data_IF_164799900396
#
_entry.id   IF_164799900396
#
_cell.length_a   1.000
_cell.length_b   1.000
_cell.length_c   1.000
_cell.angle_alpha   90.00
_cell.angle_beta   90.00
_cell.angle_gamma   90.00
#
_symmetry.space_group_name_H-M   'P 1'
#
loop_
_entity.id
_entity.type
_entity.pdbx_description
1 polymer ?
#
# COMPACT_ATOMS: atom_id res chain seq x y z
N UNK A 1 -8.56 -9.29 7.42
CA UNK A 1 -7.89 -8.18 7.05
C UNK A 1 -8.21 -7.48 5.85
N UNK A 2 -7.99 -6.66 5.17
CA UNK A 2 -7.88 -6.07 4.08
C UNK A 2 -6.53 -6.47 3.60
N UNK A 3 -6.78 -7.54 2.28
CA UNK A 3 -5.43 -7.73 1.84
C UNK A 3 -4.37 -6.26 1.29
N UNK A 4 -3.66 -6.09 2.43
CA UNK A 4 -2.63 -5.31 1.77
C UNK A 4 -1.96 -5.32 0.59
N UNK A 5 -2.58 -4.43 -0.82
CA UNK A 5 -1.41 -4.91 -1.61
C UNK A 5 -0.51 -4.45 -1.86
N UNK A 6 1.05 -5.31 -1.67
CA UNK A 6 2.07 -4.44 -2.61
C UNK A 6 2.69 -5.03 -3.89
N UNK A 7 3.15 -4.69 -4.24
CA UNK A 7 4.10 -4.80 -5.84
C UNK A 7 5.43 -4.66 -5.97
N UNK A 8 6.16 -5.52 -6.15
CA UNK A 8 7.70 -5.30 -5.68
C UNK A 8 8.49 -4.85 -6.87
N UNK A 9 8.11 -4.34 -7.82
CA UNK A 9 8.25 -3.89 -9.05
C UNK A 9 8.26 -2.45 -8.61
N UNK A 10 6.85 -2.01 -8.02
CA UNK A 10 7.19 -0.36 -7.71
C UNK A 10 7.87 -0.35 -6.41
N UNK A 11 7.65 -1.04 -5.35
CA UNK A 11 8.74 -0.72 -4.45
C UNK A 11 10.39 -0.64 -4.56
N UNK A 12 10.27 -1.84 -5.23
CA UNK A 12 12.26 -1.90 -5.63
C UNK A 12 12.62 -0.96 -6.67
N UNK A 13 11.71 -0.59 -7.42
CA UNK A 13 11.86 0.57 -8.85
C UNK A 13 12.47 -0.14 -9.93
N UNK A 14 12.36 -1.50 -10.31
CA UNK A 14 12.91 -2.66 -11.03
C UNK A 14 11.63 -3.02 -11.85
N UNK A 15 11.98 -3.32 -13.49
CA UNK A 15 10.86 -3.48 -14.68
C UNK A 15 11.55 -3.65 -15.60
N UNK A 16 11.89 -5.38 -15.18
CA UNK A 16 12.65 -6.32 -16.35
C UNK A 16 12.67 -6.12 -17.78
N UNK A 17 10.93 -5.77 -17.70
CA UNK A 17 10.01 -6.23 -19.20
C UNK A 17 10.15 -4.69 -20.07
N UNK A 18 10.47 -3.83 -18.94
CA UNK A 18 10.74 -2.41 -19.91
C UNK A 18 11.50 -2.50 -20.67
N UNK A 19 11.74 -2.00 -21.88
CA UNK A 19 12.73 -1.81 -23.45
C UNK A 19 13.78 -1.10 -22.84
N UNK A 20 13.97 0.04 -21.65
CA UNK A 20 15.13 0.72 -21.40
C UNK A 20 15.32 0.51 -20.08
N UNK A 21 15.01 -1.10 -19.78
CA UNK A 21 15.39 -1.07 -18.07
C UNK A 21 16.74 -0.94 -17.74
N UNK A 22 17.19 -0.20 -17.02
CA UNK A 22 18.45 -0.16 -16.30
C UNK A 22 19.34 -0.84 -15.47
N UNK A 23 20.60 -1.20 -15.74
CA UNK A 23 20.99 -1.71 -14.26
C UNK A 23 20.85 -1.11 -12.71
N UNK A 24 20.22 -2.08 -11.90
CA UNK A 24 20.02 -2.17 -10.87
C UNK A 24 21.14 -1.02 -9.99
N UNK A 25 22.51 -1.47 -10.60
CA UNK A 25 23.78 -0.91 -9.67
C UNK A 25 23.90 0.35 -9.81
N UNK A 26 24.66 0.92 -8.83
CA UNK A 26 25.17 2.03 -8.85
C UNK A 26 26.61 2.65 -9.18
N UNK A 27 26.67 3.43 -10.21
CA UNK A 27 28.30 3.98 -10.54
C UNK A 27 29.00 4.29 -9.03
N UNK A 28 30.05 4.59 -9.40
CA UNK A 28 31.21 5.54 -8.67
C UNK A 28 30.83 6.65 -8.40
N UNK A 29 29.87 7.12 -9.15
CA UNK A 29 29.03 8.56 -8.79
C UNK A 29 27.98 8.65 -7.66
N UNK A 30 27.46 7.18 -6.99
CA UNK A 30 26.37 7.11 -6.65
C UNK A 30 25.00 7.15 -7.38
N UNK A 31 25.18 7.68 -8.75
CA UNK A 31 24.09 7.40 -9.65
C UNK A 31 23.37 6.39 -9.91
N UNK A 32 22.19 5.22 -10.73
CA UNK A 32 21.99 4.34 -10.92
C UNK A 32 22.68 4.32 -12.59
N UNK A 33 23.03 3.10 -13.00
CA UNK A 33 23.59 2.97 -13.65
C UNK A 33 23.11 2.81 -15.22
N UNK A 34 23.57 3.50 -16.75
CA UNK A 34 22.85 3.63 -17.67
C UNK A 34 23.04 2.29 -18.33
N UNK A 35 23.65 1.40 -18.39
CA UNK A 35 23.40 -0.06 -19.00
C UNK A 35 22.44 -0.36 -19.16
N UNK A 36 21.79 -0.78 -20.53
CA UNK A 36 20.47 -1.85 -20.10
C UNK A 36 20.87 -3.20 -21.03
N UNK A 37 22.19 -3.68 -20.60
CA UNK A 37 22.53 -4.69 -20.76
C UNK A 37 22.21 -5.86 -19.83
N UNK A 38 21.05 -6.32 -19.86
CA UNK A 38 20.41 -7.24 -18.74
C UNK A 38 19.75 -8.29 -18.97
N UNK A 39 20.60 -9.45 -18.98
CA UNK A 39 20.29 -10.67 -19.22
C UNK A 39 19.04 -11.70 -18.79
N UNK A 40 18.37 -12.51 -19.20
CA UNK A 40 17.58 -13.02 -18.30
C UNK A 40 16.11 -12.47 -17.73
N UNK A 41 16.01 -11.20 -18.58
CA UNK A 41 14.56 -10.52 -18.35
C UNK A 41 13.24 -11.28 -17.36
N UNK A 42 12.94 -12.34 -18.69
CA UNK A 42 11.81 -12.65 -18.88
C UNK A 42 11.88 -13.90 -16.47
N UNK A 43 13.23 -14.29 -15.95
CA UNK A 43 13.19 -14.66 -15.01
C UNK A 43 13.39 -13.84 -14.25
N UNK A 44 14.30 -12.61 -14.07
CA UNK A 44 13.75 -11.75 -12.68
C UNK A 44 12.62 -11.10 -12.86
N UNK A 45 11.70 -11.12 -14.05
CA UNK A 45 10.07 -10.67 -14.22
C UNK A 45 9.22 -11.46 -13.21
N UNK A 46 10.19 -12.90 -13.61
CA UNK A 46 9.26 -13.95 -12.61
C UNK A 46 9.68 -13.81 -11.55
N UNK A 47 10.74 -13.58 -10.98
CA UNK A 47 10.60 -13.98 -9.35
C UNK A 47 10.23 -12.63 -8.70
N UNK A 48 9.63 -11.27 -9.44
CA UNK A 48 9.08 -10.07 -8.95
C UNK A 48 7.84 -10.48 -8.88
N UNK A 49 6.91 -11.24 -9.99
CA UNK A 49 5.74 -11.40 -9.84
C UNK A 49 5.83 -12.53 -8.52
N UNK A 50 6.76 -13.41 -8.43
CA UNK A 50 6.28 -14.23 -6.96
C UNK A 50 6.34 -13.69 -5.71
N UNK A 51 7.59 -12.44 -5.87
CA UNK A 51 7.52 -11.98 -4.34
C UNK A 51 6.09 -10.71 -4.22
N UNK A 52 5.47 -9.99 -5.52
CA UNK A 52 4.28 -9.22 -5.53
C UNK A 52 3.58 -10.50 -4.73
N UNK A 53 2.89 -11.68 -5.28
CA UNK A 53 1.54 -12.72 -4.54
C UNK A 53 2.18 -13.07 -3.09
N UNK A 54 3.22 -12.61 -2.54
CA UNK A 54 3.08 -12.83 -1.13
C UNK A 54 2.62 -12.02 0.08
N UNK A 55 2.14 -12.14 1.04
CA UNK A 55 1.92 -11.37 2.14
C UNK A 55 3.01 -11.45 3.12
N UNK A 56 3.92 -9.83 2.54
CA UNK A 56 4.77 -9.82 3.54
C UNK A 56 4.42 -8.93 4.73
N UNK A 57 3.07 -8.27 4.73
CA UNK A 57 2.88 -7.77 5.43
C UNK A 57 2.58 -8.78 6.99
N UNK A 58 1.81 -9.61 7.19
CA UNK A 58 1.42 -10.91 7.80
C UNK A 58 2.46 -11.45 7.99
N UNK A 59 3.76 -11.92 7.28
CA UNK A 59 4.67 -12.84 7.46
C UNK A 59 5.51 -12.64 7.38
N UNK A 60 6.13 -10.93 7.06
CA UNK A 60 7.61 -10.70 6.71
C UNK A 60 8.03 -11.26 5.67
N UNK A 61 9.61 -11.33 5.47
CA UNK A 61 10.38 -11.69 4.72
C UNK A 61 10.98 -13.43 5.13
N UNK A 62 10.66 -14.42 4.88
CA UNK A 62 10.85 -15.43 5.07
C UNK A 62 12.58 -16.12 4.41
N UNK A 63 13.24 -16.35 4.27
CA UNK A 63 14.59 -16.48 3.76
C UNK A 63 14.62 -17.31 2.10
N UNK A 64 13.20 -18.21 1.65
CA UNK A 64 13.20 -18.57 0.49
C UNK A 64 12.90 -17.04 -0.60
N UNK A 65 11.68 -16.15 0.20
CA UNK A 65 12.01 -14.65 -0.36
C UNK A 65 13.68 -13.88 -0.57
N UNK A 66 14.37 -14.09 0.92
CA UNK A 66 15.45 -13.18 0.60
C UNK A 66 16.81 -14.02 0.02
N UNK A 67 16.75 -15.58 -0.48
CA UNK A 67 17.39 -16.27 -1.32
C UNK A 67 16.77 -15.50 -3.32
N UNK A 68 15.72 -15.61 -3.00
CA UNK A 68 15.37 -14.79 -4.49
C UNK A 68 15.44 -13.16 -4.74
N UNK A 69 15.12 -12.21 -3.73
CA UNK A 69 15.82 -11.26 -3.45
C UNK A 69 17.15 -11.00 -4.32
N UNK A 70 17.74 -11.86 -3.21
CA UNK A 70 19.93 -11.69 -3.64
C UNK A 70 19.80 -12.19 -5.79
N UNK A 71 19.19 -13.67 -5.44
CA UNK A 71 18.93 -14.21 -7.26
C UNK A 71 18.56 -12.68 -8.18
N UNK A 72 17.56 -11.94 -7.68
CA UNK A 72 17.26 -10.88 -8.73
C UNK A 72 18.08 -9.72 -8.78
N UNK A 73 18.65 -9.25 -7.36
CA UNK A 73 19.98 -8.21 -7.88
C UNK A 73 20.93 -8.75 -8.52
N UNK A 74 21.07 -10.26 -8.70
CA UNK A 74 22.50 -10.50 -9.33
C UNK A 74 21.82 -10.64 -10.98
N UNK A 75 20.17 -11.25 -11.53
CA UNK A 75 19.80 -11.31 -12.51
C UNK A 75 19.42 -9.60 -13.15
N UNK A 76 19.90 -8.92 -12.28
CA UNK A 76 19.21 -7.19 -12.57
C UNK A 76 20.42 -6.19 -12.56
N UNK A 77 21.62 -6.88 -12.52
CA UNK A 77 22.73 -6.38 -12.23
C UNK A 77 23.57 -6.24 -14.04
N UNK A 78 24.63 -5.22 -14.34
CA UNK A 78 24.92 -5.38 -15.54
C UNK A 78 26.11 -6.25 -15.77
N UNK A 79 26.42 -8.06 -15.94
CA UNK A 79 27.80 -8.86 -15.86
C UNK A 79 28.71 -7.58 -15.98
N UNK A 80 29.38 -6.93 -16.92
CA UNK A 80 30.66 -6.17 -17.26
C UNK A 80 31.04 -5.46 -15.75
N UNK A 81 30.13 -5.17 -15.60
CA UNK A 81 30.36 -4.05 -13.99
C UNK A 81 30.07 -4.24 -12.97
N UNK A 82 28.83 -4.67 -12.66
CA UNK A 82 28.35 -4.39 -11.16
C UNK A 82 27.62 -5.69 -10.43
N UNK A 83 27.68 -6.86 -11.65
CA UNK A 83 27.03 -8.01 -11.35
C UNK A 83 28.00 -8.61 -10.09
N UNK A 84 29.08 -8.60 -10.33
CA UNK A 84 30.04 -9.31 -9.29
C UNK A 84 30.59 -8.51 -7.89
N UNK A 85 29.95 -7.54 -7.50
CA UNK A 85 30.79 -6.69 -6.85
C UNK A 85 29.56 -5.70 -5.87
N UNK A 86 28.63 -6.00 -6.41
CA UNK A 86 27.53 -4.87 -6.21
C UNK A 86 25.95 -5.98 -5.84
N UNK A 87 25.91 -7.17 -5.80
CA UNK A 87 25.03 -8.37 -5.73
C UNK A 87 24.31 -7.58 -3.93
N UNK A 88 25.26 -8.23 -3.24
CA UNK A 88 25.28 -8.13 -1.94
C UNK A 88 24.47 -6.83 -1.15
N UNK A 89 25.03 -5.66 -1.77
CA UNK A 89 24.87 -4.16 -1.60
C UNK A 89 23.37 -4.05 -2.16
N UNK A 90 22.88 -4.16 -3.26
CA UNK A 90 21.38 -4.25 -3.70
C UNK A 90 21.06 -5.58 -3.04
N UNK A 91 21.24 -6.13 -2.65
CA UNK A 91 20.55 -6.95 -2.18
C UNK A 91 19.73 -6.49 -0.63
N UNK A 92 21.05 -6.18 0.07
CA UNK A 92 20.61 -5.19 1.35
C UNK A 92 19.34 -4.16 1.10
N UNK A 93 20.00 -3.39 0.20
CA UNK A 93 19.48 -1.88 0.11
C UNK A 93 17.76 -2.74 -0.12
N UNK A 94 17.26 -3.66 -0.68
CA UNK A 94 16.17 -3.67 -0.80
C UNK A 94 15.54 -4.53 0.00
N UNK A 95 16.30 -5.49 0.79
CA UNK A 95 15.90 -6.13 2.29
C UNK A 95 15.25 -4.84 2.89
N UNK A 96 15.92 -4.19 3.16
CA UNK A 96 15.66 -2.79 3.88
C UNK A 96 14.24 -2.36 3.46
N UNK A 97 14.88 -1.87 2.16
CA UNK A 97 13.46 -1.10 1.80
C UNK A 97 11.96 -1.93 2.09
N UNK A 98 11.80 -3.41 1.70
CA UNK A 98 10.69 -4.02 2.17
C UNK A 98 10.58 -4.10 3.51
N UNK A 99 11.59 -4.66 4.61
CA UNK A 99 11.09 -4.45 5.95
C UNK A 99 10.75 -2.75 6.75
N UNK A 100 11.14 -1.74 5.46
CA UNK A 100 10.64 -0.19 6.24
C UNK A 100 8.96 -0.34 5.78
N UNK A 101 8.90 -1.19 4.54
CA UNK A 101 7.72 -0.70 4.13
C UNK A 101 6.90 -1.84 5.25
N UNK A 102 7.00 -3.09 5.64
CA UNK A 102 6.15 -3.76 6.89
C UNK A 102 5.90 -3.29 8.01
N UNK A 103 7.15 -2.48 8.43
CA UNK A 103 7.06 -1.63 9.69
C UNK A 103 5.88 -0.64 9.62
N UNK A 104 6.00 0.03 8.36
CA UNK A 104 5.09 1.39 7.96
C UNK A 104 3.64 0.75 8.13
N UNK A 105 3.52 -0.50 7.43
CA UNK A 105 2.09 -0.99 6.76
C UNK A 105 1.43 -1.84 8.28
N UNK A 106 2.49 -2.27 9.08
CA UNK A 106 1.98 -2.56 10.58
C UNK A 106 1.85 -1.89 11.18
N UNK A 107 2.29 -1.01 11.32
CA UNK A 107 2.17 0.38 12.29
C UNK A 107 1.19 1.07 12.31
N UNK A 108 0.67 1.41 10.85
CA UNK A 108 -0.44 1.80 10.64
C UNK A 108 -1.76 0.93 10.37
N UNK A 109 -1.68 -0.21 10.38
CA UNK A 109 -2.73 -1.51 10.51
C UNK A 109 -3.08 -1.06 12.21
N UNK A 110 -1.82 -1.04 13.21
CA UNK A 110 -2.12 -0.90 14.86
C UNK A 110 -2.89 0.62 14.68
N UNK A 111 -2.46 1.66 14.40
CA UNK A 111 -3.01 3.29 14.50
C UNK A 111 -4.31 2.73 14.18
N UNK A 112 -5.02 2.22 12.98
CA UNK A 112 -6.52 2.41 12.77
C UNK A 112 -6.97 1.24 13.93
N UNK A 113 -6.64 0.35 14.23
CA UNK A 113 -6.91 -0.34 15.50
C UNK A 113 -7.17 0.04 16.61
N UNK A 114 -6.46 1.11 17.03
CA UNK A 114 -6.09 1.58 18.10
C UNK A 114 -7.29 2.91 18.67
N UNK A 115 -7.45 3.62 17.12
CA UNK A 115 -8.68 4.45 16.67
C UNK A 115 -9.75 3.87 17.02
N UNK A 116 -9.98 2.98 16.53
CA UNK A 116 -11.51 2.12 16.45
C UNK A 116 -11.75 1.78 17.59
N UNK A 117 -10.69 0.87 18.33
CA UNK A 117 -10.81 0.95 20.14
C UNK A 117 -10.99 2.02 20.67
N UNK A 118 -10.64 3.05 20.22
CA UNK A 118 -11.06 4.25 21.37
C UNK A 118 -12.32 4.75 21.02
N UNK A 119 -12.88 4.71 19.82
CA UNK A 119 -14.52 5.11 19.44
C UNK A 119 -15.37 4.34 20.39
N UNK A 120 -15.01 2.82 20.23
CA UNK A 120 -16.11 1.66 20.59
C UNK A 120 -15.94 1.78 22.38
N UNK A 121 -14.74 1.97 22.59
CA UNK A 121 -14.77 2.51 24.10
C UNK A 121 -15.10 3.76 24.95
N UNK A 122 -15.21 5.14 23.98
CA UNK A 122 -15.67 5.98 24.24
C UNK A 122 -17.35 5.70 24.94
N UNK A 123 -17.38 6.27 26.62
CA UNK A 123 -18.60 6.24 26.41
C UNK A 123 -19.40 7.08 25.66
N UNK A 124 -20.45 6.74 25.66
CA UNK A 124 -21.43 7.20 24.71
C UNK A 124 -22.06 8.83 25.93
N UNK A 125 -22.32 9.59 25.36
CA UNK A 125 -22.76 10.44 26.07
C UNK A 125 -24.12 10.09 26.55
N UNK A 126 -24.38 9.51 27.70
CA UNK A 126 -25.91 9.63 27.88
C UNK A 126 -26.71 10.76 27.69
N UNK A 127 -27.83 10.96 26.64
CA UNK A 127 -28.48 12.26 26.86
C UNK A 127 -28.66 12.11 27.33
N UNK A 128 -28.86 13.61 28.91
CA UNK A 128 -29.13 13.57 30.02
C UNK A 128 -30.80 13.77 29.35
N UNK A 129 -31.23 12.70 30.55
CA UNK A 129 -33.07 13.24 30.85
C UNK A 129 -33.04 14.56 31.04
N UNK A 130 -33.55 15.26 30.69
CA UNK A 130 -34.00 16.50 31.23
C UNK A 130 -34.62 16.54 32.59
N UNK A 131 -33.98 16.36 33.39
CA UNK A 131 -35.51 16.50 35.02
C UNK A 131 -34.78 17.95 35.25
N UNK A 132 -36.59 18.17 34.94
CA UNK A 132 -36.41 19.75 35.20
C UNK A 132 -36.81 19.78 37.02
N UNK A 133 -35.28 20.80 37.24
CA UNK A 133 -34.89 20.94 38.25
C UNK A 133 -35.51 22.48 38.88
N UNK A 134 -36.34 21.72 39.65
CA UNK A 134 -37.12 23.09 40.70
C UNK A 134 -36.40 24.10 41.29
N UNK A 135 -36.43 25.10 41.09
CA UNK A 135 -34.84 26.01 41.92
C UNK A 135 -35.62 25.79 43.37
N UNK A 136 -34.62 25.84 44.29
CA UNK A 136 -34.34 25.53 45.97
C UNK A 136 -33.74 26.80 46.18
N UNK A 137 -33.60 27.41 46.94
CA UNK A 137 -33.30 29.05 47.38
C UNK A 137 -31.95 28.32 47.95
N UNK A 138 -30.93 29.50 47.55
CA UNK A 138 -29.88 29.22 48.17
C UNK A 138 -29.67 29.15 49.81
N UNK A 139 -28.61 28.42 50.07
CA UNK A 139 -28.61 28.84 51.68
C UNK A 139 -27.40 30.08 52.27
N UNK A 140 -27.45 30.07 53.07
CA UNK A 140 -26.83 31.13 54.08
C UNK A 140 -25.47 30.79 54.30
N UNK A 141 -24.20 31.15 53.65
CA UNK A 141 -23.15 31.12 53.75
C UNK A 141 -22.18 31.24 55.36
N UNK A 142 -21.85 30.47 56.05
CA UNK A 142 -21.04 30.77 57.22
C UNK A 142 -19.37 31.06 56.48
N UNK A 143 -19.00 32.06 56.78
CA UNK A 143 -17.58 32.51 56.49
C UNK A 143 -16.55 30.81 56.92
N UNK A 144 -15.99 30.34 55.89
CA UNK A 144 -14.77 29.35 56.71
C UNK A 144 -13.41 30.63 56.79
N UNK A 145 -12.44 29.94 58.05
CA UNK A 145 -11.25 30.40 57.81
C UNK A 145 -10.21 30.15 56.68
N UNK A 146 -9.59 31.46 56.56
CA UNK A 146 -8.79 31.37 55.18
C UNK A 146 -7.55 30.37 55.17
N UNK A 147 -7.46 28.98 54.62
CA UNK A 147 -6.73 28.26 54.01
C UNK A 147 -5.42 28.71 52.87
N UNK A 148 -4.13 28.55 54.35
CA UNK A 148 -2.90 29.23 53.93
C UNK A 148 -2.38 28.43 52.69
N UNK A 149 -1.89 29.55 51.44
CA UNK A 149 -1.87 29.05 50.38
C UNK A 149 -0.04 28.33 50.45
N UNK A 150 0.17 27.31 50.25
CA UNK A 150 1.78 27.25 50.11
C UNK A 150 2.05 27.66 48.55
N UNK A 151 3.32 28.05 48.51
CA UNK A 151 4.07 28.42 47.19
C UNK A 151 3.87 26.77 46.50
N UNK A 152 4.25 26.77 45.59
CA UNK A 152 4.72 26.08 43.88
C UNK A 152 5.78 26.40 43.53
N UNK A 153 6.64 25.41 43.46
CA UNK A 153 8.12 25.91 43.07
C UNK A 153 7.91 25.79 41.84
N UNK A 154 8.44 27.02 41.33
CA UNK A 154 8.68 27.18 39.84
C UNK A 154 9.61 26.24 39.19
N UNK A 155 9.91 25.76 37.71
CA UNK A 155 11.25 25.13 37.74
C UNK A 155 12.03 26.11 37.28
N UNK A 156 13.15 25.62 37.98
CA UNK A 156 14.69 26.86 37.52
C UNK A 156 14.93 26.53 36.16
N UNK A 157 15.62 27.55 35.39
CA UNK A 157 15.96 27.02 34.23
C UNK A 157 17.40 26.35 34.27
N UNK A 158 17.67 25.46 33.20
CA UNK A 158 18.74 24.82 33.81
C UNK A 158 19.91 25.17 32.73
N UNK A 159 21.06 25.54 33.77
CA UNK A 159 22.28 26.45 33.05
C UNK A 159 22.97 25.23 32.75
N UNK A 160 23.85 25.31 31.42
CA UNK A 160 24.41 24.48 30.38
C UNK A 160 25.07 23.98 31.66
N UNK A 161 25.04 22.55 31.51
CA UNK A 161 25.92 21.31 31.99
C UNK A 161 27.17 21.40 31.71
N UNK A 162 28.36 22.04 31.98
CA UNK A 162 29.91 21.87 31.61
C UNK A 162 30.06 20.33 31.81
N UNK A 163 30.96 19.91 30.52
CA UNK A 163 30.85 18.66 30.41
C UNK A 163 32.30 18.10 31.53
N UNK A 164 31.37 16.93 32.43
CA UNK A 164 32.76 16.51 33.15
C UNK A 164 32.70 15.44 32.43
N UNK A 165 34.02 15.73 32.14
CA UNK A 165 35.12 14.55 31.59
C UNK A 165 35.24 13.78 32.22
N UNK A 166 34.25 12.37 31.71
CA UNK A 166 34.32 10.89 32.85
C UNK A 166 35.92 10.37 32.34
N UNK A 167 36.45 10.11 33.55
CA UNK A 167 37.57 9.18 33.55
C UNK A 167 37.26 7.71 32.36
N UNK A 168 37.81 7.73 31.16
CA UNK A 168 37.76 7.03 30.97
C UNK A 168 38.54 5.37 31.71
N UNK A 169 37.71 4.55 31.90
CA UNK A 169 38.38 3.18 32.42
C UNK A 169 39.45 2.63 31.87
N UNK A 170 40.44 2.01 31.94
CA UNK A 170 41.36 1.61 31.21
C UNK A 170 40.74 0.08 30.19
N UNK A 171 41.16 -0.04 29.54
CA UNK A 171 39.85 -0.93 28.70
C UNK A 171 40.42 -2.10 29.08
N UNK A 172 39.30 -3.11 29.44
CA UNK A 172 39.32 -4.63 29.74
C UNK A 172 40.25 -4.98 28.29
N UNK A 173 41.10 -6.04 28.87
CA UNK A 173 41.68 -6.68 27.40
C UNK A 173 39.55 -7.37 26.56
N UNK A 174 39.92 -7.33 25.80
CA UNK A 174 38.51 -7.97 24.44
C UNK A 174 39.58 -9.40 24.73
N UNK A 175 38.52 -10.34 25.26
CA UNK A 175 38.70 -11.84 25.04
C UNK A 175 38.57 -12.28 23.26
N UNK A 176 39.68 -12.23 22.88
CA UNK A 176 39.74 -12.86 21.66
C UNK A 176 38.77 -13.67 21.28
N UNK A 177 38.47 -13.40 20.17
CA UNK A 177 36.63 -14.20 19.73
C UNK A 177 37.50 -15.23 19.25
N UNK A 178 37.27 -16.63 19.80
CA UNK A 178 38.00 -17.90 19.17
C UNK A 178 36.78 -17.91 17.64
N UNK A 179 37.70 -18.08 16.90
CA UNK A 179 36.91 -18.34 15.08
C UNK A 179 36.28 -19.32 15.26
N UNK A 180 37.09 -20.52 15.89
CA UNK A 180 36.36 -21.56 15.66
C UNK A 180 34.58 -22.23 16.43
N UNK A 181 34.98 -21.61 17.32
CA UNK A 181 34.32 -21.64 18.18
C UNK A 181 32.81 -21.13 17.45
N UNK A 182 32.77 -19.32 16.90
CA UNK A 182 32.01 -19.02 16.82
C UNK A 182 31.34 -19.67 15.18
N UNK A 183 32.04 -20.16 14.53
CA UNK A 183 32.01 -21.36 13.37
C UNK A 183 30.98 -22.29 13.78
N UNK A 184 31.16 -22.52 14.73
CA UNK A 184 30.33 -24.07 15.46
C UNK A 184 29.21 -23.68 15.55
N UNK A 185 29.12 -22.50 16.61
CA UNK A 185 28.09 -22.24 16.79
C UNK A 185 26.76 -21.29 15.55
N UNK A 186 27.50 -21.25 14.49
CA UNK A 186 26.78 -20.51 13.57
C UNK A 186 26.24 -22.01 12.64
N UNK A 187 27.13 -23.09 12.48
CA UNK A 187 26.42 -24.64 12.02
C UNK A 187 25.46 -24.97 13.12
N UNK A 188 26.01 -24.88 14.15
CA UNK A 188 24.30 -25.53 14.96
C UNK A 188 23.38 -24.53 14.72
N UNK A 189 23.30 -23.57 14.80
CA UNK A 189 22.44 -22.49 14.25
C UNK A 189 21.74 -22.70 13.14
N UNK A 190 22.29 -23.23 11.81
CA UNK A 190 21.95 -23.61 10.80
C UNK A 190 21.00 -24.50 10.79
N UNK A 191 21.59 -25.40 11.75
CA UNK A 191 20.81 -26.52 11.91
C UNK A 191 19.38 -26.96 12.18
N UNK A 192 19.58 -26.18 13.23
CA UNK A 192 18.52 -25.50 14.16
C UNK A 192 17.16 -25.08 13.17
N UNK A 193 17.65 -24.33 12.27
CA UNK A 193 16.71 -23.04 11.34
C UNK A 193 16.13 -24.41 10.15
N UNK A 194 17.12 -25.40 9.58
CA UNK A 194 16.60 -26.63 8.85
C UNK A 194 15.62 -26.97 9.46
N UNK A 195 15.74 -27.30 10.76
CA UNK A 195 14.40 -28.34 11.50
C UNK A 195 13.15 -27.75 11.51
N UNK A 196 13.75 -26.29 12.28
CA UNK A 196 12.34 -25.71 12.20
C UNK A 196 11.72 -25.51 10.98
N UNK A 197 12.30 -24.84 9.61
CA UNK A 197 11.43 -24.73 8.45
C UNK A 197 10.99 -26.39 7.71
N UNK A 198 11.98 -27.39 8.22
CA UNK A 198 10.74 -28.52 7.91
C UNK A 198 9.77 -28.87 8.93
N UNK A 199 9.22 -28.62 9.92
CA UNK A 199 8.38 -28.32 10.70
C UNK A 199 7.23 -27.81 10.43
N UNK A 200 7.60 -26.16 9.50
CA UNK A 200 7.01 -25.57 9.35
C UNK A 200 6.26 -25.95 7.81
N UNK A 201 7.12 -26.64 6.82
CA UNK A 201 6.42 -27.25 5.65
C UNK A 201 5.70 -27.93 5.74
N UNK A 202 5.79 -29.03 6.75
CA UNK A 202 4.98 -30.35 7.59
C UNK A 202 3.64 -29.97 8.12
N UNK A 203 3.64 -28.45 8.70
CA UNK A 203 2.61 -27.60 8.92
C UNK A 203 1.51 -27.57 7.90
N UNK A 204 2.42 -26.85 6.90
CA UNK A 204 1.69 -25.96 5.85
C UNK A 204 0.73 -26.98 4.79
N UNK A 205 2.15 -28.62 4.95
CA UNK A 205 1.19 -29.65 4.14
C UNK A 205 0.03 -30.25 4.57
N UNK A 206 -0.17 -30.33 6.17
CA UNK A 206 -1.30 -30.55 6.47
C UNK A 206 -2.41 -29.36 6.56
N UNK A 207 -2.46 -28.44 6.57
CA UNK A 207 -3.18 -27.07 6.17
C UNK A 207 -3.59 -27.39 4.78
N UNK A 208 -3.08 -27.68 3.83
CA UNK A 208 -3.31 -28.01 2.36
C UNK A 208 -4.05 -29.20 2.05
N UNK A 209 -3.87 -30.13 3.02
CA UNK A 209 -4.80 -31.07 3.42
C UNK A 209 -6.24 -31.06 4.07
N UNK A 210 -6.11 -30.00 4.70
CA UNK A 210 -7.77 -29.94 5.74
C UNK A 210 -8.56 -28.61 4.64
N UNK A 211 -7.90 -27.68 3.97
CA UNK A 211 -8.80 -27.18 2.89
C UNK A 211 -9.18 -28.06 1.57
N UNK A 212 -8.38 -28.76 0.94
CA UNK A 212 -8.51 -29.53 0.73
C UNK A 212 -9.90 -30.34 0.35
N UNK A 213 -10.16 -31.06 1.81
CA UNK A 213 -11.14 -32.13 2.96
C UNK A 213 -12.05 -31.26 2.72
N UNK A 214 -11.61 -30.13 3.18
CA UNK A 214 -12.90 -28.89 3.79
C UNK A 214 -13.66 -28.38 2.04
N UNK A 215 -13.15 -28.16 0.95
CA UNK A 215 -13.81 -27.73 -0.66
C UNK A 215 -14.53 -29.35 -1.12
N UNK A 216 -14.47 -30.40 -0.99
CA UNK A 216 -14.84 -31.64 -1.38
C UNK A 216 -16.27 -32.04 -0.11
N UNK A 217 -16.12 -31.71 1.43
CA UNK A 217 -17.23 -31.52 1.89
C UNK A 217 -18.01 -30.56 1.04
N UNK A 218 -17.60 -29.21 1.14
CA UNK A 218 -18.77 -28.24 0.68
C UNK A 218 -19.01 -28.49 -0.70
N UNK A 219 -18.37 -29.35 -1.51
CA UNK A 219 -18.91 -29.35 -2.80
C UNK A 219 -20.08 -30.76 -2.85
N UNK A 220 -20.06 -31.53 -1.51
CA UNK A 220 -21.20 -32.22 -1.84
C UNK A 220 -22.37 -31.93 -0.78
N UNK A 221 -22.10 -31.66 0.29
CA UNK A 221 -23.42 -30.83 1.11
C UNK A 221 -23.91 -29.76 0.88
N UNK A 222 -22.95 -29.00 -0.14
CA UNK A 222 -24.12 -27.27 -0.10
C UNK A 222 -25.51 -27.61 -1.42
N UNK A 223 -25.06 -28.66 -2.78
CA UNK A 223 -26.15 -29.04 -3.18
C UNK A 223 -27.15 -29.43 -3.20
N UNK A 224 -27.18 -29.74 -1.59
CA UNK A 224 -27.72 -30.86 -1.16
C UNK A 224 -29.15 -30.30 -0.21
N UNK A 225 -28.03 -29.44 0.23
CA UNK A 225 -29.10 -28.32 1.30
C UNK A 225 -30.12 -27.27 0.48
N UNK A 226 -29.82 -27.25 -1.29
CA UNK A 226 -30.58 -25.96 -2.04
C UNK A 226 -31.88 -27.05 -2.74
N UNK A 227 -32.73 -26.74 -2.59
CA UNK A 227 -34.24 -27.22 -2.79
C UNK A 227 -34.30 -27.15 -4.45
N UNK A 228 -33.95 -28.06 -5.40
CA UNK A 228 -34.32 -27.61 -6.97
C UNK A 228 -35.98 -27.20 -7.04
N UNK A 229 -36.22 -26.36 -6.75
CA UNK A 229 -37.27 -25.19 -7.42
C UNK A 229 -37.86 -25.60 -8.91
N UNK A 230 -37.97 -26.37 -9.44
CA UNK A 230 -38.20 -26.75 -11.10
C UNK A 230 -39.83 -26.54 -10.96
N UNK A 231 -40.24 -26.05 -11.66
CA UNK A 231 -41.46 -25.21 -12.63
C UNK A 231 -41.68 -26.74 -13.02
N UNK A 232 -42.57 -27.30 -12.80
CA UNK A 232 -43.67 -27.85 -13.85
C UNK A 232 -44.39 -27.09 -14.57
N UNK A 233 -44.35 -26.77 -15.97
CA UNK A 233 -44.95 -26.39 -16.44
C UNK A 233 -46.11 -27.37 -17.35
N UNK A 234 -47.10 -27.05 -16.52
CA UNK A 234 -48.71 -28.08 -17.33
C UNK A 234 -49.45 -27.22 -18.43
N UNK A 235 -49.36 -27.15 -19.71
CA UNK A 235 -49.57 -26.26 -20.89
C UNK A 235 -51.20 -26.74 -20.80
N UNK A 236 -51.75 -25.31 -21.01
CA UNK A 236 -53.40 -25.32 -21.02
C UNK A 236 -53.54 -24.45 -21.82
N UNK A 237 -54.41 -24.68 -23.00
CA UNK A 237 -54.77 -23.87 -24.48
C UNK A 237 -55.13 -22.66 -24.37
N UNK A 238 -54.78 -22.34 -25.44
CA UNK A 238 -55.98 -20.53 -25.62
C UNK A 238 -57.12 -20.03 -25.98
N UNK A 239 -57.24 -18.91 -25.28
CA UNK A 239 -58.77 -18.48 -25.26
C UNK A 239 -58.10 -16.97 -25.91
N UNK A 240 -58.83 -16.47 -27.53
CA UNK A 240 -58.61 -15.43 -28.09
C UNK A 240 -58.72 -14.12 -27.04
N UNK A 241 -58.99 -13.12 -26.93
CA UNK A 241 -59.13 -11.99 -26.83
C UNK A 241 -59.36 -10.54 -28.14
N UNK A 242 -60.30 -10.01 -28.32
CA UNK A 242 -60.25 -9.35 -29.01
C UNK A 242 -59.87 -7.60 -28.40
N UNK A 243 -59.32 -6.85 -28.93
CA UNK A 243 -58.96 -5.50 -28.27
C UNK A 243 -59.76 -4.35 -27.46
N UNK A 244 -59.01 -3.66 -26.68
CA UNK A 244 -60.10 -2.65 -25.98
C UNK A 244 -59.96 -1.24 -26.48
N UNK A 245 -61.08 -0.32 -26.68
CA UNK A 245 -61.13 0.50 -26.86
C UNK A 245 -60.55 1.18 -25.80
N UNK A 246 -60.10 2.39 -25.97
CA UNK A 246 -59.43 4.04 -24.54
C UNK A 246 -60.61 4.69 -25.11
N UNK A 247 -60.34 5.12 -23.13
CA UNK A 247 -60.25 6.20 -22.95
C UNK A 247 -59.94 6.79 -21.26
N UNK A 248 -59.39 8.01 -21.65
CA UNK A 248 -58.81 8.72 -20.41
C UNK A 248 -59.56 8.92 -18.69
N UNK A 249 -58.57 8.53 -17.51
CA UNK A 249 -58.74 9.79 -16.94
C UNK A 249 -57.60 9.44 -15.50
N UNK A 250 -56.91 10.36 -15.40
CA UNK A 250 -56.71 11.10 -13.96
C UNK A 250 -55.37 10.04 -13.65
N UNK A 251 -54.36 11.43 -13.33
CA UNK A 251 -53.66 11.42 -11.58
C UNK A 251 -52.72 10.53 -10.89
N UNK A 252 -51.33 10.78 -11.47
CA UNK A 252 -50.05 10.87 -10.51
C UNK A 252 -49.85 9.76 -9.39
N UNK A 253 -48.81 9.43 -9.38
CA UNK A 253 -47.98 9.49 -8.21
C UNK A 253 -46.78 8.12 -8.29
N UNK A 254 -45.49 7.34 -7.65
CA UNK A 254 -44.27 7.75 -7.95
C UNK A 254 -43.28 7.04 -8.60
N UNK A 255 -42.42 7.77 -8.61
CA UNK A 255 -41.00 7.04 -9.35
C UNK A 255 -40.49 5.80 -8.05
N UNK A 256 -40.64 4.85 -8.36
CA UNK A 256 -39.58 4.22 -7.91
C UNK A 256 -39.13 3.14 -8.73
N UNK A 257 -37.37 3.06 -7.98
CA UNK A 257 -36.61 2.30 -9.41
C UNK A 257 -36.99 0.69 -9.46
N UNK A 258 -36.97 -0.32 -10.71
CA UNK A 258 -36.87 -2.03 -10.53
C UNK A 258 -35.50 -2.14 -9.96
N UNK A 259 -35.82 -3.71 -9.27
CA UNK A 259 -34.29 -4.43 -9.04
C UNK A 259 -33.90 -4.87 -9.77
N UNK A 260 -32.53 -4.74 -9.84
CA UNK A 260 -31.29 -5.89 -10.51
C UNK A 260 -31.51 -6.96 -11.38
N UNK A 261 -32.12 -7.73 -11.24
CA UNK A 261 -32.51 -9.42 -11.86
C UNK A 261 -32.55 -8.84 -13.12
N UNK A 262 -32.74 -8.29 -13.72
CA UNK A 262 -32.65 -8.28 -15.40
C UNK A 262 -32.11 -8.39 -16.32
N UNK A 263 -30.64 -8.30 -15.74
CA UNK A 263 -29.89 -8.31 -16.62
C UNK A 263 -28.82 -9.55 -16.69
N UNK A 264 -29.06 -10.91 -16.38
CA UNK A 264 -28.70 -11.69 -16.12
C UNK A 264 -29.11 -13.40 -17.42
N UNK A 265 -30.30 -13.12 -17.97
CA UNK A 265 -30.79 -13.89 -18.24
C UNK A 265 -30.31 -14.19 -20.15
N UNK A 266 -29.52 -12.78 -20.48
CA UNK A 266 -29.05 -12.88 -22.27
C UNK A 266 -27.83 -13.87 -22.19
N UNK A 267 -27.17 -14.19 -21.15
CA UNK A 267 -25.63 -14.92 -21.38
C UNK A 267 -25.59 -17.00 -21.77
N UNK A 268 -26.44 -17.11 -21.41
CA UNK A 268 -26.72 -18.61 -21.49
C UNK A 268 -27.32 -18.96 -22.74
N UNK A 269 -28.03 -18.12 -23.38
CA UNK A 269 -28.07 -19.01 -24.93
C UNK A 269 -26.93 -19.26 -25.93
N UNK A 270 -25.75 -18.56 -26.14
CA UNK A 270 -24.90 -18.21 -26.91
C UNK A 270 -23.64 -19.54 -26.49
N UNK A 271 -23.90 -20.10 -25.85
CA UNK A 271 -22.80 -21.54 -25.65
C UNK A 271 -23.38 -22.75 -26.54
N UNK A 272 -24.75 -22.77 -26.59
CA UNK A 272 -24.87 -24.28 -27.15
C UNK A 272 -24.85 -24.22 -29.28
N UNK A 273 -24.76 -23.11 -29.79
CA UNK A 273 -24.38 -22.66 -31.23
C UNK A 273 -23.12 -23.17 -31.45
N UNK A 274 -22.33 -22.98 -30.76
CA UNK A 274 -20.42 -23.03 -31.35
C UNK A 274 -20.31 -24.55 -31.48
N UNK A 275 -20.51 -25.74 -31.52
CA UNK A 275 -20.03 -26.77 -31.14
C UNK A 275 -20.45 -27.81 -33.04
N UNK A 276 -20.89 -27.12 -33.92
CA UNK A 276 -21.15 -27.46 -34.68
C UNK A 276 -21.09 -26.55 -36.20
N UNK A 277 -19.69 -26.21 -36.64
CA UNK A 277 -19.41 -25.45 -37.86
C UNK A 277 -18.06 -26.23 -38.30
N UNK A 278 -18.06 -26.43 -39.55
CA UNK A 278 -17.03 -26.94 -40.53
C UNK A 278 -15.98 -25.82 -40.62
N UNK A 279 -14.62 -26.46 -41.08
CA UNK A 279 -13.80 -24.93 -41.34
C UNK A 279 -13.90 -24.71 -42.33
N UNK A 280 -14.00 -23.08 -42.17
CA UNK A 280 -14.05 -22.00 -43.26
C UNK A 280 -12.60 -21.70 -44.21
N UNK A 281 -13.69 -21.57 -45.47
CA UNK A 281 -12.34 -21.38 -46.57
C UNK A 281 -11.10 -20.21 -46.23
N UNK A 282 -10.20 -20.41 -46.88
CA UNK A 282 -9.07 -18.94 -46.52
C UNK A 282 -9.41 -18.29 -47.00
N UNK A 283 -10.04 -16.95 -45.95
CA UNK A 283 -10.05 -15.71 -46.76
C UNK A 283 -8.74 -14.53 -46.45
N UNK A 284 -8.32 -13.92 -47.45
CA UNK A 284 -7.39 -12.92 -47.49
C UNK A 284 -7.54 -11.99 -46.65
N UNK A 285 -6.05 -11.87 -45.51
CA UNK A 285 -6.16 -11.02 -44.60
C UNK A 285 -6.06 -9.66 -44.89
N UNK A 286 -7.22 -8.90 -43.62
CA UNK A 286 -7.43 -7.35 -44.33
C UNK A 286 -6.02 -7.10 -43.90
N UNK A 287 -5.61 -5.65 -44.72
CA UNK A 287 -4.53 -5.15 -44.85
C UNK A 287 -5.05 -4.61 -43.46
N UNK A 288 -4.09 -4.61 -41.99
CA UNK A 288 -4.51 -3.72 -41.28
C UNK A 288 -3.33 -2.27 -41.39
N UNK A 289 -4.42 -1.41 -41.71
CA UNK A 289 -4.03 0.35 -41.76
C UNK A 289 -3.09 0.52 -40.46
N UNK A 290 -2.15 0.86 -40.66
CA UNK A 290 -1.02 1.28 -39.81
C UNK A 290 -1.45 1.93 -38.43
N UNK A 291 -1.23 1.52 -37.32
CA UNK A 291 -1.84 2.58 -36.19
C UNK A 291 -1.62 4.01 -36.51
N UNK A 292 -2.70 4.93 -36.49
CA UNK A 292 -2.23 6.38 -36.39
C UNK A 292 -1.04 6.58 -34.93
N UNK A 293 -0.31 7.00 -36.00
CA UNK A 293 1.18 8.08 -35.33
C UNK A 293 0.65 8.82 -34.09
N UNK A 294 0.38 7.87 -32.83
CA UNK A 294 0.42 8.50 -31.57
C UNK A 294 1.98 9.28 -32.03
N UNK A 295 1.86 10.42 -31.51
CA UNK A 295 3.57 11.19 -31.55
C UNK A 295 4.05 10.58 -30.21
N UNK A 296 5.31 9.58 -30.73
CA UNK A 296 6.06 9.69 -29.34
C UNK A 296 6.07 11.18 -28.22
N UNK A 297 6.49 10.71 -27.01
CA UNK A 297 6.39 11.43 -26.21
C UNK A 297 7.52 11.62 -26.72
N UNK A 298 8.41 12.52 -27.29
CA UNK A 298 9.53 12.92 -27.22
C UNK A 298 10.25 13.93 -25.79
N UNK A 299 11.02 13.46 -25.50
CA UNK A 299 12.07 13.71 -24.46
C UNK A 299 11.96 15.19 -24.77
N UNK A 300 11.74 15.79 -23.96
CA UNK A 300 11.17 17.28 -23.68
C UNK A 300 12.65 17.61 -23.33
N UNK A 301 13.47 18.71 -24.47
CA UNK A 301 14.29 19.26 -24.48
C UNK A 301 14.55 20.25 -23.01
N UNK A 302 15.96 20.80 -22.28
CA UNK A 302 15.70 21.32 -21.14
C UNK A 302 15.25 22.76 -21.99
N UNK A 303 14.77 23.56 -20.42
CA UNK A 303 14.23 24.67 -20.74
C UNK A 303 12.51 24.49 -20.56
N UNK A 304 11.59 25.12 -19.81
CA UNK A 304 11.26 26.44 -19.14
C UNK A 304 11.48 26.45 -17.83
N UNK A 305 12.14 27.59 -17.14
CA UNK A 305 11.82 28.02 -16.35
C UNK A 305 10.10 27.84 -15.49
N UNK A 306 10.03 26.49 -14.56
CA UNK A 306 8.44 26.42 -14.35
C UNK A 306 8.19 27.72 -13.31
N UNK A 307 7.13 28.51 -13.78
CA UNK A 307 6.85 29.78 -13.15
C UNK A 307 5.95 29.48 -11.85
N UNK A 308 5.93 29.90 -10.84
CA UNK A 308 5.52 29.89 -9.53
C UNK A 308 3.81 30.68 -10.23
N UNK A 309 3.14 29.54 -9.54
CA UNK A 309 1.61 29.83 -9.75
C UNK A 309 1.37 30.88 -8.45
N UNK A 310 0.25 32.01 -9.25
CA UNK A 310 -0.69 32.84 -8.09
C UNK A 310 -0.75 32.47 -6.67
N UNK A 311 -0.40 33.07 -5.60
CA UNK A 311 -1.07 32.66 -4.34
C UNK A 311 -2.82 33.01 -4.34
N UNK A 312 -3.26 33.05 -5.18
CA UNK A 312 -5.00 33.10 -5.09
C UNK A 312 -6.14 31.46 -4.78
N UNK A 313 -4.80 30.38 -4.23
CA UNK A 313 -5.05 29.66 -3.99
C UNK A 313 -4.72 29.15 -2.12
N UNK A 314 -5.33 27.86 -2.07
CA UNK A 314 -5.06 27.74 -0.59
C UNK A 314 -3.74 26.71 -0.62
N UNK A 315 -2.75 26.04 0.58
CA UNK A 315 -2.51 25.38 1.02
C UNK A 315 -2.77 23.78 0.98
N UNK A 316 -2.06 23.03 0.14
CA UNK A 316 -2.85 21.55 -0.08
C UNK A 316 -2.36 21.13 1.38
N UNK A 317 -1.96 21.42 2.54
CA UNK A 317 -1.46 20.94 3.56
C UNK A 317 -2.39 20.98 4.64
N UNK A 318 -2.71 22.41 4.58
CA UNK A 318 -3.85 23.07 5.89
C UNK A 318 -5.27 23.20 5.51
N UNK A 319 -5.10 23.35 4.15
CA UNK A 319 -6.10 24.11 3.71
C UNK A 319 -6.35 25.76 3.88
N UNK A 320 -5.78 26.57 4.68
CA UNK A 320 -5.73 28.25 4.38
C UNK A 320 -5.09 28.47 3.31
N UNK A 321 -5.52 29.98 3.26
CA UNK A 321 -5.27 31.02 2.12
C UNK A 321 -3.51 31.24 2.70
N UNK A 322 -2.76 31.57 1.32
CA UNK A 322 -1.67 32.19 1.93
C UNK A 322 -1.66 33.80 2.17
N UNK A 323 -1.19 34.48 3.05
CA UNK A 323 -1.16 36.23 3.62
C UNK A 323 -0.06 35.95 3.16
N UNK A 324 1.13 36.17 2.87
CA UNK A 324 2.18 36.43 2.00
C UNK A 324 2.68 35.73 0.82
N UNK A 325 3.29 36.41 -0.20
CA UNK A 325 4.37 35.73 -0.98
C UNK A 325 6.03 35.02 -0.11
N UNK A 326 6.41 35.09 1.32
CA UNK A 326 7.11 35.34 2.02
C UNK A 326 6.67 34.12 2.99
N UNK A 327 5.63 33.70 3.46
CA UNK A 327 5.25 32.39 3.68
C UNK A 327 4.90 31.63 3.15
N UNK A 328 5.02 31.30 1.97
CA UNK A 328 5.06 30.60 0.60
C UNK A 328 6.17 29.90 0.33
N UNK A 329 6.56 28.93 0.01
CA UNK A 329 7.64 27.97 -1.12
C UNK A 329 6.62 27.64 -1.99
N UNK A 330 7.50 27.18 -2.94
CA UNK A 330 7.10 26.45 -4.25
C UNK A 330 7.98 25.50 -5.21
N UNK A 331 7.11 24.39 -5.74
CA UNK A 331 8.06 23.57 -6.59
C UNK A 331 8.39 24.59 -8.10
N UNK A 332 9.61 24.24 -7.87
CA UNK A 332 10.60 25.04 -8.56
C UNK A 332 10.85 24.15 -9.79
N UNK A 333 10.33 22.84 -9.45
CA UNK A 333 11.28 21.52 -10.43
C UNK A 333 10.23 21.13 -11.60
N UNK A 334 8.50 21.78 -11.16
CA UNK A 334 7.74 20.85 -12.30
C UNK A 334 6.60 21.76 -11.63
N UNK A 335 5.67 21.84 -11.08
CA UNK A 335 4.24 22.05 -10.91
C UNK A 335 4.36 23.57 -10.29
N UNK A 336 5.08 24.47 -10.34
CA UNK A 336 4.47 25.74 -9.70
C UNK A 336 3.89 25.43 -8.22
N UNK A 337 3.40 24.63 -7.58
CA UNK A 337 2.28 24.75 -6.36
C UNK A 337 3.31 25.74 -4.88
N UNK A 338 2.46 26.25 -4.77
CA UNK A 338 2.98 27.13 -3.60
C UNK A 338 2.18 26.20 -2.04
N UNK A 339 3.02 26.41 -1.28
CA UNK A 339 2.94 25.28 0.22
C UNK A 339 3.19 26.63 1.36
N UNK A 340 2.77 26.69 2.51
CA UNK A 340 3.38 27.24 3.66
C UNK A 340 4.73 26.57 3.89
N UNK A 341 5.61 28.02 3.95
CA UNK A 341 7.15 27.93 5.04
C UNK A 341 6.82 26.49 6.22
N UNK A 342 5.94 26.67 6.93
CA UNK A 342 5.89 26.18 8.20
C UNK A 342 5.00 24.32 7.13
N UNK A 343 4.36 24.55 6.84
CA UNK A 343 4.18 22.81 6.67
C UNK A 343 5.08 22.53 5.77
N UNK A 344 5.71 23.04 4.33
CA UNK A 344 6.97 22.45 4.04
C UNK A 344 7.93 21.89 5.11
N UNK A 345 8.39 22.72 6.23
CA UNK A 345 9.44 22.36 6.64
C UNK A 345 8.90 21.12 7.73
N UNK A 346 7.92 21.27 8.63
CA UNK A 346 6.79 19.87 9.14
C UNK A 346 6.84 18.47 8.17
N UNK A 347 6.90 18.83 6.85
CA UNK A 347 6.75 17.87 6.17
C UNK A 347 8.40 17.19 5.47
N UNK A 348 9.49 18.61 5.90
CA UNK A 348 10.72 17.72 5.73
C UNK A 348 11.85 17.87 6.29
N UNK A 349 11.14 17.86 7.62
CA UNK A 349 12.13 17.68 9.08
C UNK A 349 12.99 16.42 9.02
N UNK A 350 12.54 15.51 8.79
CA UNK A 350 12.88 14.41 8.59
C UNK A 350 13.41 13.69 7.55
N UNK A 351 13.49 13.87 6.64
CA UNK A 351 14.02 14.04 5.42
C UNK A 351 15.86 14.59 5.36
N UNK A 352 15.96 13.88 4.40
CA UNK A 352 17.77 14.11 4.02
C UNK A 352 17.37 14.98 2.88
N UNK A 353 17.99 15.93 2.72
CA UNK A 353 17.94 17.45 1.72
C UNK A 353 17.85 16.74 0.35
N UNK A 354 18.77 15.47 0.13
CA UNK A 354 18.21 14.40 -1.36
C UNK A 354 16.69 13.71 -1.67
N UNK A 355 16.31 13.86 -0.51
CA UNK A 355 15.12 12.56 -0.93
C UNK A 355 13.60 13.70 -0.68
N UNK A 356 13.95 14.87 -0.48
CA UNK A 356 12.31 16.01 -0.36
C UNK A 356 11.92 16.06 -2.04
N UNK A 357 11.14 15.41 -2.28
CA UNK A 357 10.11 15.31 -3.46
C UNK A 357 8.77 16.47 -3.20
N UNK A 358 8.09 17.31 -3.52
CA UNK A 358 7.20 18.16 -3.95
C UNK A 358 5.89 16.86 -3.76
N UNK A 359 5.01 17.52 -2.25
CA UNK A 359 3.98 16.82 -2.26
C UNK A 359 3.12 16.79 -2.69
N UNK A 360 3.05 17.81 -4.43
CA UNK A 360 1.96 17.42 -4.85
C UNK A 360 2.17 16.86 -6.14
N UNK A 361 3.45 16.97 -6.72
CA UNK A 361 3.76 16.22 -8.25
C UNK A 361 5.02 15.76 -8.42
N UNK A 362 5.26 14.79 -6.65
CA UNK A 362 6.03 14.14 -6.57
C UNK A 362 7.59 14.64 -7.38
N UNK A 363 7.95 15.31 -7.83
CA UNK A 363 9.61 16.15 -8.72
C UNK A 363 10.13 16.49 -7.62
N UNK A 364 11.65 16.23 -7.54
CA UNK A 364 12.52 16.33 -6.83
C UNK A 364 12.34 17.88 -6.65
N UNK A 365 12.34 18.18 -5.37
CA UNK A 365 12.88 19.85 -4.81
C UNK A 365 14.01 20.20 -5.03
N UNK A 366 13.90 21.71 -5.44
CA UNK A 366 14.99 22.31 -5.84
C UNK A 366 14.94 23.50 -4.72
N UNK A 367 16.19 23.43 -3.57
CA UNK A 367 16.75 24.21 -3.18
C UNK A 367 17.37 25.41 -3.42
N UNK A 368 16.96 26.54 -2.68
CA UNK A 368 17.57 27.97 -3.20
C UNK A 368 19.31 27.54 -2.85
#
# INVERSE_FOLDING_TARGET
MAAIFWNARQLLDCYPLRAKEKCTGTTKKGTRCGQTFIDRKSESDQILSVLSSKNVVEHGMDDRMKLRLRTLAELTLCPRWHRRSQVDAVYLKWSRIIDNFINEERARVEMQRWQIQRLIRAPQPLRPLAIPVIPQEPPVRCPQPAREVRPVPVPSERRPQQARNIPVPPGRPVKRVDFDELQRLIEELDREMILRDAARDRFDEIDRQINQRQAEIDRVLIPALLPARQQRVVPHPSVQQDPPVVDENNGQHPRIRPPRLARIAGLAANFRAARARQPAPAVPRPAIRAPARVQPQVHRRPRVAVERKPLDGECYVCYEPFDSPDDAVWCRRSCGQNIHRECFEQWSRDKERRDINCGYCRANWIWE
#
